data_IF_691216005418
#
_entry.id   IF_691216005418
#
_cell.length_a   1.000
_cell.length_b   1.000
_cell.length_c   1.000
_cell.angle_alpha   90.00
_cell.angle_beta   90.00
_cell.angle_gamma   90.00
#
_symmetry.space_group_name_H-M   'P 1'
#
loop_
_entity.id
_entity.type
_entity.pdbx_description
1 polymer ?
#
# COMPACT_ATOMS: atom_id res chain seq x y z
N UNK A 1 1.74 23.74 4.21
CA UNK A 1 3.31 23.35 3.25
C UNK A 1 3.31 21.72 4.02
N UNK A 2 3.56 20.71 3.36
CA UNK A 2 3.72 19.23 3.66
C UNK A 2 5.33 19.51 4.53
N UNK A 3 5.58 19.02 5.82
CA UNK A 3 6.90 18.88 6.92
C UNK A 3 6.86 17.71 7.24
N UNK A 4 7.55 17.59 7.08
CA UNK A 4 8.50 16.07 7.52
C UNK A 4 9.22 16.62 8.84
N UNK A 5 8.19 15.51 9.87
CA UNK A 5 8.57 15.21 11.13
C UNK A 5 9.99 13.63 11.22
N UNK A 6 10.69 13.61 12.39
CA UNK A 6 11.47 13.24 12.45
C UNK A 6 10.82 12.20 13.96
N UNK A 7 10.49 10.88 14.12
CA UNK A 7 10.35 9.79 15.19
C UNK A 7 10.94 8.93 14.92
N UNK A 8 11.21 8.19 16.55
CA UNK A 8 11.62 7.23 16.78
C UNK A 8 11.01 6.10 15.96
N UNK A 9 11.85 4.95 14.83
CA UNK A 9 11.30 3.97 14.45
C UNK A 9 10.91 3.36 15.61
N UNK A 10 9.33 2.69 14.82
CA UNK A 10 8.41 1.30 15.86
C UNK A 10 7.94 2.17 16.59
N UNK A 11 7.80 3.56 16.55
CA UNK A 11 6.79 4.15 17.55
C UNK A 11 6.34 5.60 16.63
N UNK A 12 5.67 5.55 15.58
CA UNK A 12 5.20 6.23 14.41
C UNK A 12 3.72 6.52 14.49
N UNK A 13 3.04 5.45 15.14
CA UNK A 13 1.81 5.46 15.73
C UNK A 13 1.13 6.26 16.99
N UNK A 14 2.35 5.52 18.05
CA UNK A 14 2.21 6.86 19.06
C UNK A 14 2.13 8.09 18.70
N UNK A 15 3.47 8.61 18.03
CA UNK A 15 3.37 10.17 17.86
C UNK A 15 2.25 10.66 17.20
N UNK A 16 1.79 9.80 16.29
CA UNK A 16 0.50 10.23 15.64
C UNK A 16 -0.53 10.38 16.13
N UNK A 17 -0.97 9.25 17.16
CA UNK A 17 -1.95 9.26 18.09
C UNK A 17 -1.89 10.58 19.15
N UNK A 18 -1.05 10.75 19.17
CA UNK A 18 -0.25 11.87 20.14
C UNK A 18 -0.97 13.46 19.03
N UNK A 19 -0.87 13.55 17.74
CA UNK A 19 -0.11 14.75 17.29
C UNK A 19 -1.84 14.35 17.20
N UNK A 20 -2.52 13.60 16.25
CA UNK A 20 -3.88 13.85 15.90
C UNK A 20 -4.71 14.14 17.09
N UNK A 21 -4.39 13.58 18.32
CA UNK A 21 -5.30 14.16 19.58
C UNK A 21 -5.08 15.43 20.18
N UNK A 22 -3.69 16.24 19.51
CA UNK A 22 -3.57 17.74 20.20
C UNK A 22 -4.21 18.55 19.08
N UNK A 23 -4.36 18.11 17.60
CA UNK A 23 -5.04 18.89 16.75
C UNK A 23 -6.53 19.27 17.10
N UNK A 24 -7.22 18.02 17.25
CA UNK A 24 -8.93 18.60 17.93
C UNK A 24 -8.77 19.09 19.74
N UNK A 25 -7.95 19.08 20.30
CA UNK A 25 -7.96 19.18 21.13
C UNK A 25 -7.81 20.92 21.32
N UNK A 26 -6.53 21.89 20.12
CA UNK A 26 -6.36 22.88 20.41
C UNK A 26 -6.98 23.32 19.34
N UNK A 27 -8.02 22.75 18.33
CA UNK A 27 -8.63 23.17 17.07
C UNK A 27 -7.62 23.72 15.81
N UNK A 28 -6.10 22.89 15.98
CA UNK A 28 -5.11 23.38 15.03
C UNK A 28 -5.66 23.43 13.55
N UNK A 29 -5.18 24.00 12.27
CA UNK A 29 -5.70 24.19 10.92
C UNK A 29 -4.59 23.19 10.91
N UNK A 30 -4.70 21.96 11.16
CA UNK A 30 -3.79 20.76 10.10
C UNK A 30 -4.40 20.06 9.53
N UNK A 31 -4.46 20.17 8.05
CA UNK A 31 -4.98 19.50 7.12
C UNK A 31 -4.74 18.29 6.81
N UNK A 32 -3.84 17.37 7.24
CA UNK A 32 -3.37 15.77 6.87
C UNK A 32 -2.09 15.87 7.74
N UNK A 33 -2.04 14.00 8.13
CA UNK A 33 -1.45 13.74 8.94
C UNK A 33 -0.83 12.50 8.10
N UNK A 34 0.12 12.10 7.73
CA UNK A 34 0.60 10.85 6.82
C UNK A 34 1.81 10.06 7.30
N UNK A 35 1.35 8.82 7.45
CA UNK A 35 2.44 7.94 7.96
C UNK A 35 2.55 6.91 6.53
N UNK A 36 3.57 7.21 6.12
CA UNK A 36 4.21 5.94 5.27
C UNK A 36 4.90 4.57 5.09
N UNK A 37 4.47 3.45 5.30
CA UNK A 37 5.18 2.26 5.67
C UNK A 37 6.86 2.28 5.31
N UNK A 38 7.20 3.09 3.86
CA UNK A 38 8.30 2.62 2.75
C UNK A 38 8.95 3.49 3.68
N UNK A 39 8.51 4.89 4.88
CA UNK A 39 9.70 5.74 5.04
C UNK A 39 9.23 5.85 6.81
N UNK A 40 9.96 4.55 7.23
CA UNK A 40 10.10 4.42 8.41
C UNK A 40 10.77 5.76 9.10
N UNK A 41 10.33 6.17 10.33
CA UNK A 41 10.73 7.09 11.28
C UNK A 41 10.56 8.75 11.09
N UNK A 42 8.80 8.69 10.14
CA UNK A 42 9.13 9.89 9.91
C UNK A 42 7.27 10.00 9.72
N UNK A 43 6.80 10.89 10.13
CA UNK A 43 5.23 11.41 9.66
C UNK A 43 5.33 12.58 8.86
N UNK A 44 4.89 12.88 8.17
CA UNK A 44 4.40 13.70 7.68
C UNK A 44 3.02 14.61 7.66
N UNK A 45 3.37 16.22 7.90
CA UNK A 45 2.05 16.84 8.48
C UNK A 45 2.06 18.01 7.15
N UNK A 46 0.53 18.15 7.34
CA UNK A 46 0.32 19.54 6.26
C UNK A 46 -0.55 20.31 6.83
N UNK A 47 0.17 21.27 7.05
CA UNK A 47 -1.01 22.70 7.33
C UNK A 47 0.21 23.98 7.53
N UNK A 48 -0.22 24.76 8.26
CA UNK A 48 0.84 26.24 8.44
C UNK A 48 2.03 25.69 9.47
N UNK A 49 3.01 26.44 9.59
CA UNK A 49 4.42 26.21 10.22
C UNK A 49 4.05 26.17 11.78
N UNK A 50 2.50 27.01 11.95
CA UNK A 50 2.74 27.68 13.60
C UNK A 50 1.72 26.78 14.01
N UNK A 51 0.64 25.88 13.17
CA UNK A 51 -0.02 24.90 13.62
C UNK A 51 0.80 23.49 13.51
N UNK A 52 1.60 23.25 12.87
CA UNK A 52 2.94 22.21 12.76
C UNK A 52 3.66 22.17 14.19
N UNK A 53 3.88 22.92 14.14
CA UNK A 53 5.41 23.10 15.60
C UNK A 53 4.08 23.04 17.04
N UNK A 54 2.83 23.39 17.13
CA UNK A 54 1.86 23.46 17.97
C UNK A 54 1.96 21.84 18.42
N UNK A 55 1.43 21.43 17.25
CA UNK A 55 1.01 19.73 17.36
C UNK A 55 1.92 18.67 17.54
N UNK A 56 2.91 19.47 17.23
CA UNK A 56 3.89 18.33 17.83
C UNK A 56 4.55 18.66 19.06
N UNK A 57 4.47 19.90 19.84
CA UNK A 57 5.30 20.48 20.91
C UNK A 57 4.47 19.30 22.23
N UNK A 58 5.86 18.86 22.84
CA UNK A 58 5.29 17.86 23.83
C UNK A 58 5.24 16.66 23.30
N UNK A 59 5.20 16.51 21.78
CA UNK A 59 4.67 14.57 21.49
C UNK A 59 6.06 13.67 21.72
N UNK A 60 5.59 12.80 22.00
CA UNK A 60 6.52 11.99 22.53
C UNK A 60 6.78 10.89 21.74
N UNK A 61 8.24 10.50 21.40
CA UNK A 61 8.69 10.10 20.47
C UNK A 61 9.78 10.77 18.93
N UNK A 62 8.95 12.21 18.85
CA UNK A 62 9.35 13.06 18.32
C UNK A 62 10.47 13.98 18.46
N UNK A 63 11.30 13.48 17.50
CA UNK A 63 12.54 14.13 17.48
C UNK A 63 13.22 15.86 17.05
N UNK A 64 12.40 15.98 16.28
CA UNK A 64 12.28 17.67 15.89
C UNK A 64 11.74 17.48 14.27
N UNK A 65 11.79 18.73 13.63
CA UNK A 65 11.44 18.88 12.49
C UNK A 65 12.07 18.84 11.48
N UNK A 66 11.74 18.76 10.22
CA UNK A 66 12.80 18.69 9.27
C UNK A 66 12.47 19.92 8.44
N UNK A 67 13.68 21.16 8.47
CA UNK A 67 12.99 22.12 7.74
C UNK A 67 12.61 22.55 6.21
N UNK A 68 13.25 21.18 5.41
CA UNK A 68 12.65 21.33 4.24
C UNK A 68 11.26 20.53 4.29
N UNK A 69 10.27 21.37 3.55
CA UNK A 69 9.43 21.07 3.08
C UNK A 69 8.90 20.12 2.12
N UNK A 70 8.24 18.97 1.92
CA UNK A 70 8.15 18.31 0.64
C UNK A 70 6.90 18.29 -0.33
N UNK A 71 7.17 18.29 -1.37
CA UNK A 71 5.69 18.14 -2.28
C UNK A 71 4.81 16.96 -2.45
N UNK A 72 3.76 17.20 -2.60
CA UNK A 72 2.72 15.80 -2.95
C UNK A 72 3.61 14.83 -3.89
N UNK A 73 4.10 15.90 -5.18
CA UNK A 73 4.85 14.61 -6.09
C UNK A 73 6.06 13.93 -5.84
N UNK A 74 6.52 14.02 -4.83
CA UNK A 74 7.74 13.25 -4.07
C UNK A 74 7.06 12.30 -3.37
N UNK A 75 6.22 12.55 -2.43
CA UNK A 75 5.30 11.41 -1.74
C UNK A 75 4.62 10.52 -2.62
N UNK A 76 4.50 10.80 -3.81
CA UNK A 76 3.30 10.03 -4.76
C UNK A 76 3.94 8.81 -5.14
N UNK A 77 5.27 8.69 -5.16
CA UNK A 77 5.95 7.55 -5.68
C UNK A 77 5.70 6.12 -4.15
N UNK A 78 5.44 6.98 -2.93
CA UNK A 78 5.06 5.86 -1.83
C UNK A 78 3.74 5.87 -1.56
N UNK A 79 2.62 6.33 -2.34
CA UNK A 79 1.03 6.59 -2.00
C UNK A 79 0.78 5.50 -2.99
N UNK A 80 1.39 5.21 -3.99
CA UNK A 80 0.79 4.08 -5.12
C UNK A 80 1.71 3.19 -4.64
N UNK A 81 1.00 2.43 -3.18
CA UNK A 81 1.10 0.96 -3.74
C UNK A 81 0.77 0.29 -5.20
N UNK A 82 1.66 -0.19 -5.85
CA UNK A 82 1.69 -0.61 -7.13
C UNK A 82 1.13 -2.24 -7.17
N UNK A 83 -0.64 -1.90 -6.69
CA UNK A 83 -1.21 -2.98 -7.32
C UNK A 83 -1.54 -2.68 -8.59
N UNK A 84 -0.47 -3.95 -9.00
CA UNK A 84 -0.24 -3.91 -10.88
C UNK A 84 -1.88 -4.88 -10.91
N UNK A 85 -3.07 -3.88 -11.08
CA UNK A 85 -4.36 -4.54 -11.78
C UNK A 85 -3.91 -5.24 -12.76
N UNK A 86 -3.42 -6.77 -12.46
CA UNK A 86 -2.64 -7.38 -13.71
C UNK A 86 -4.35 -7.51 -14.44
N UNK A 87 -4.97 -6.72 -15.46
CA UNK A 87 -6.10 -6.91 -16.18
C UNK A 87 -5.74 -8.19 -16.87
N UNK A 88 -6.47 -9.16 -16.13
CA UNK A 88 -6.97 -10.80 -16.00
C UNK A 88 -7.84 -10.92 -17.51
N UNK A 89 -7.86 -11.88 -18.28
CA UNK A 89 -9.51 -11.84 -18.68
C UNK A 89 -9.22 -13.57 -18.89
N UNK A 90 -10.76 -13.82 -19.23
CA UNK A 90 -10.72 -14.77 -19.55
C UNK A 90 -10.03 -15.81 -21.14
N UNK A 91 -9.44 -16.59 -21.21
CA UNK A 91 -8.09 -16.98 -22.25
C UNK A 91 -6.96 -16.88 -21.89
N UNK A 92 -6.75 -15.98 -21.13
CA UNK A 92 -5.53 -16.04 -20.84
C UNK A 92 -4.74 -17.02 -20.12
N UNK A 93 -3.23 -17.09 -20.76
CA UNK A 93 -2.02 -18.14 -19.93
C UNK A 93 -1.45 -17.89 -18.49
N UNK A 94 -1.81 -17.95 -17.69
CA UNK A 94 -0.86 -18.08 -15.88
C UNK A 94 -0.11 -19.12 -15.66
N UNK A 95 0.70 -18.84 -14.70
CA UNK A 95 1.84 -19.66 -14.20
C UNK A 95 1.48 -19.51 -12.73
N UNK A 96 0.97 -20.12 -12.10
CA UNK A 96 1.05 -20.61 -10.52
C UNK A 96 2.35 -20.62 -9.98
N UNK A 97 2.50 -19.06 -8.98
CA UNK A 97 3.61 -19.18 -8.40
C UNK A 97 3.73 -19.45 -6.76
N UNK A 98 3.17 -20.30 -6.34
CA UNK A 98 2.92 -20.73 -4.65
C UNK A 98 1.83 -21.92 -4.47
N UNK A 99 2.20 -22.99 -3.93
CA UNK A 99 1.06 -23.54 -3.22
C UNK A 99 1.33 -25.15 -3.82
N UNK A 100 0.45 -26.22 -3.21
CA UNK A 100 0.99 -27.42 -4.71
C UNK A 100 1.42 -27.35 -6.29
N UNK A 101 0.83 -26.38 -6.61
CA UNK A 101 0.28 -26.04 -8.12
C UNK A 101 1.53 -25.49 -8.83
N UNK A 102 2.18 -24.81 -7.51
CA UNK A 102 3.45 -23.84 -8.14
C UNK A 102 4.55 -24.37 -9.14
N UNK A 103 4.49 -23.41 -10.56
CA UNK A 103 5.14 -23.72 -11.95
C UNK A 103 3.92 -24.36 -12.79
N UNK A 104 3.20 -24.34 -12.31
CA UNK A 104 2.29 -24.94 -13.16
C UNK A 104 1.73 -23.72 -14.10
N UNK A 105 1.09 -24.27 -15.72
CA UNK A 105 0.54 -23.50 -16.35
C UNK A 105 -0.53 -23.93 -16.77
N UNK A 106 -1.68 -22.22 -16.36
CA UNK A 106 -3.32 -22.66 -17.12
C UNK A 106 -3.95 -21.61 -17.82
N UNK A 107 -5.27 -22.16 -18.18
CA UNK A 107 -5.78 -20.91 -19.30
C UNK A 107 -6.81 -20.67 -18.05
N UNK A 108 -7.04 -19.51 -18.09
CA UNK A 108 -8.39 -18.61 -17.48
C UNK A 108 -9.27 -19.11 -18.09
N UNK A 109 -10.22 -19.94 -17.54
CA UNK A 109 -11.71 -19.91 -17.36
C UNK A 109 -12.89 -19.22 -16.58
N UNK A 110 -12.55 -19.01 -15.82
CA UNK A 110 -13.18 -18.15 -14.81
C UNK A 110 -12.83 -17.14 -14.23
N UNK A 111 -13.07 -15.24 -13.75
CA UNK A 111 -12.64 -14.59 -12.95
C UNK A 111 -14.01 -14.07 -12.25
N UNK A 112 -13.35 -13.75 -10.36
CA UNK A 112 -14.27 -13.56 -9.98
C UNK A 112 -13.29 -12.43 -9.16
N UNK A 113 -13.77 -11.26 -9.72
CA UNK A 113 -13.48 -9.85 -9.30
C UNK A 113 -13.37 -9.48 -7.54
N UNK A 114 -14.72 -9.71 -7.34
CA UNK A 114 -15.27 -9.33 -6.15
C UNK A 114 -14.44 -10.38 -5.29
N UNK A 115 -13.99 -11.76 -5.23
CA UNK A 115 -13.44 -12.16 -4.25
C UNK A 115 -12.02 -12.57 -4.48
N UNK A 116 -11.19 -11.78 -5.42
CA UNK A 116 -9.98 -11.86 -6.03
C UNK A 116 -9.62 -13.40 -5.97
N UNK A 117 -10.36 -14.15 -7.11
CA UNK A 117 -10.12 -15.31 -6.84
C UNK A 117 -9.92 -15.63 -8.82
N UNK A 118 -9.48 -16.84 -9.47
CA UNK A 118 -9.10 -16.90 -10.72
C UNK A 118 -9.41 -18.40 -11.16
N UNK A 119 -10.53 -19.14 -11.97
CA UNK A 119 -10.34 -20.29 -12.15
C UNK A 119 -9.45 -20.89 -12.79
N UNK A 120 -8.87 -21.58 -13.03
CA UNK A 120 -7.95 -22.06 -14.52
C UNK A 120 -8.36 -23.83 -14.45
N UNK A 121 -7.67 -24.00 -16.23
CA UNK A 121 -7.87 -25.34 -16.49
C UNK A 121 -6.12 -25.63 -16.67
N UNK A 122 -5.80 -26.96 -16.54
CA UNK A 122 -3.73 -26.62 -16.54
C UNK A 122 -4.06 -27.39 -17.83
N UNK A 123 -2.25 -27.00 -18.23
CA UNK A 123 -2.30 -27.35 -19.64
C UNK A 123 -1.70 -28.30 -19.72
N UNK A 124 -0.89 -28.90 -18.85
CA UNK A 124 -0.36 -29.82 -18.42
C UNK A 124 -0.52 -31.45 -18.15
N UNK A 125 -2.52 -31.24 -17.95
CA UNK A 125 -3.12 -32.31 -17.34
C UNK A 125 -3.75 -33.12 -18.10
N UNK A 126 -3.65 -34.41 -18.09
CA UNK A 126 -4.28 -35.27 -18.97
C UNK A 126 -5.82 -35.31 -19.07
N UNK A 127 -6.44 -34.66 -17.73
CA UNK A 127 -7.83 -34.63 -16.78
C UNK A 127 -7.94 -33.16 -17.19
N UNK A 128 -8.86 -32.26 -17.58
CA UNK A 128 -9.40 -31.00 -17.02
C UNK A 128 -10.23 -30.80 -16.31
N UNK A 129 -9.20 -30.65 -14.93
CA UNK A 129 -9.93 -30.45 -13.82
C UNK A 129 -9.48 -28.90 -13.68
N UNK A 130 -10.70 -27.94 -12.98
CA UNK A 130 -10.40 -26.81 -13.04
C UNK A 130 -10.37 -26.69 -11.21
N UNK A 131 -8.87 -25.55 -11.00
CA UNK A 131 -8.61 -25.32 -10.41
C UNK A 131 -9.10 -23.78 -9.71
N UNK A 132 -9.36 -23.48 -8.64
CA UNK A 132 -9.71 -21.87 -8.24
C UNK A 132 -8.34 -21.83 -7.73
N UNK A 133 -7.75 -20.35 -7.13
CA UNK A 133 -6.48 -19.89 -6.72
C UNK A 133 -7.38 -18.53 -6.97
N UNK A 134 -6.24 -17.68 -5.70
CA UNK A 134 -6.48 -16.08 -5.24
C UNK A 134 -5.47 -15.25 -6.39
N UNK A 135 -5.68 -14.53 -6.99
CA UNK A 135 -5.09 -13.59 -8.25
C UNK A 135 -3.51 -13.54 -7.12
N UNK A 136 -3.27 -13.52 -6.27
CA UNK A 136 -1.85 -12.78 -5.28
C UNK A 136 -1.06 -14.15 -5.97
N UNK A 137 -1.55 -15.12 -6.24
CA UNK A 137 -0.32 -16.56 -6.38
C UNK A 137 -0.19 -17.22 -8.19
N UNK A 138 -0.82 -15.74 -8.63
CA UNK A 138 -0.59 -16.24 -10.31
C UNK A 138 0.60 -15.20 -10.99
N UNK A 139 0.57 -15.57 -11.85
CA UNK A 139 1.77 -15.07 -12.88
C UNK A 139 0.89 -14.95 -14.15
N UNK A 140 1.28 -13.73 -14.90
CA UNK A 140 0.48 -13.95 -16.39
C UNK A 140 1.28 -13.55 -17.37
N UNK A 141 1.90 -14.65 -18.32
CA UNK A 141 2.78 -15.37 -18.96
C UNK A 141 1.96 -14.60 -20.56
N UNK A 142 0.61 -15.58 -20.94
CA UNK A 142 0.18 -14.61 -22.34
C UNK A 142 -0.90 -14.24 -22.29
N UNK A 143 -1.37 -12.86 -22.93
CA UNK A 143 -2.50 -12.61 -22.99
C UNK A 143 -3.25 -13.18 -23.96
N UNK A 144 -4.43 -13.27 -23.84
CA UNK A 144 -5.84 -13.94 -24.91
C UNK A 144 -4.99 -13.53 -26.26
N UNK A 145 -5.01 -14.27 -27.33
CA UNK A 145 -5.04 -14.02 -28.63
C UNK A 145 -6.18 -13.15 -29.21
#
# INVERSE_FOLDING_TARGET
MITPIRVVIGRERMALDYIAKEVKLRELDLKSIIYLEELKGYLFLEGEEEDINRAIYGAPHVRGIIKKPVTVAELKRYLVREQKAIELNIGDVIEVLSGPFKGEKGKITRLNDAKKEVTIELLEAVVSIPLTLSINVIRLIEKKK
#
